data_IF_583008399822
#
_entry.id   IF_583008399822
#
_cell.length_a   1.000
_cell.length_b   1.000
_cell.length_c   1.000
_cell.angle_alpha   90.00
_cell.angle_beta   90.00
_cell.angle_gamma   90.00
#
_symmetry.space_group_name_H-M   'P 1'
#
loop_
_entity.id
_entity.type
_entity.pdbx_description
1 polymer ?
#
# COMPACT_ATOMS: atom_id res chain seq x y z
N UNK A 1 19.61 39.57 -6.21
CA UNK A 1 18.85 38.76 -5.62
C UNK A 1 18.32 37.44 -6.48
N UNK A 2 18.95 35.92 -6.06
CA UNK A 2 18.02 35.36 -6.66
C UNK A 2 16.84 35.24 -6.24
N UNK A 3 16.01 34.83 -7.08
CA UNK A 3 14.50 34.59 -7.31
C UNK A 3 14.40 33.37 -6.04
N UNK A 4 13.26 33.23 -5.90
CA UNK A 4 12.48 32.32 -5.08
C UNK A 4 13.22 30.75 -5.72
N UNK A 5 13.53 29.63 -4.59
CA UNK A 5 14.03 28.21 -5.29
C UNK A 5 12.76 27.57 -6.28
N UNK A 6 13.16 27.50 -7.49
CA UNK A 6 12.16 26.87 -7.92
C UNK A 6 12.39 25.11 -8.14
N UNK A 7 11.32 24.89 -7.75
CA UNK A 7 11.63 23.47 -7.08
C UNK A 7 10.30 22.57 -8.25
N UNK A 8 10.61 21.40 -9.37
CA UNK A 8 9.74 20.26 -10.09
C UNK A 8 9.56 19.46 -9.18
N UNK A 9 7.89 18.75 -8.99
CA UNK A 9 7.65 17.70 -8.05
C UNK A 9 6.74 16.89 -9.33
N UNK A 10 7.36 15.32 -9.43
CA UNK A 10 7.11 14.73 -10.45
C UNK A 10 6.38 13.59 -9.76
N UNK A 11 4.94 13.41 -10.05
CA UNK A 11 4.61 12.26 -9.09
C UNK A 11 3.58 13.06 -8.17
N UNK A 12 2.20 12.95 -8.05
CA UNK A 12 1.04 13.75 -7.11
C UNK A 12 0.78 12.82 -5.96
N UNK A 13 1.22 11.34 -6.12
CA UNK A 13 0.71 10.25 -4.51
C UNK A 13 0.95 11.22 -3.57
N UNK A 14 1.08 10.30 -2.35
CA UNK A 14 1.11 10.81 -0.95
C UNK A 14 2.94 11.53 -0.75
N UNK A 15 3.44 11.11 -1.47
CA UNK A 15 5.41 11.29 -1.13
C UNK A 15 5.06 12.59 -2.13
N UNK A 16 5.11 12.77 -3.18
CA UNK A 16 4.74 14.23 -3.78
C UNK A 16 3.91 15.46 -3.38
N UNK A 17 3.06 14.85 -2.90
CA UNK A 17 1.80 15.50 -1.89
C UNK A 17 2.70 16.77 -1.12
N UNK A 18 3.15 15.16 -0.09
CA UNK A 18 3.72 15.72 1.27
C UNK A 18 4.73 16.45 0.60
N UNK A 19 5.71 16.31 -0.31
CA UNK A 19 6.87 17.38 -0.43
C UNK A 19 6.68 18.47 -0.65
N UNK A 20 5.75 19.01 -1.63
CA UNK A 20 4.92 20.17 -1.79
C UNK A 20 4.07 21.06 -0.80
N UNK A 21 3.62 20.30 -0.18
CA UNK A 21 3.77 20.74 1.80
C UNK A 21 4.15 21.34 2.21
N UNK A 22 5.49 20.17 2.43
CA UNK A 22 6.48 20.81 3.08
C UNK A 22 7.16 22.16 2.50
N UNK A 23 7.68 22.48 1.31
CA UNK A 23 8.15 23.31 0.64
C UNK A 23 7.53 24.26 0.19
N UNK A 24 5.73 24.45 0.63
CA UNK A 24 5.25 25.59 0.79
C UNK A 24 5.70 27.06 1.70
N UNK A 25 6.03 27.94 0.66
CA UNK A 25 6.64 29.16 1.11
C UNK A 25 7.34 29.32 1.19
N UNK A 26 8.18 28.29 0.79
CA UNK A 26 10.20 28.71 1.13
C UNK A 26 10.45 28.03 -0.50
N UNK A 27 10.00 27.61 -1.44
CA UNK A 27 10.05 27.47 -2.91
C UNK A 27 8.77 27.50 -3.56
N UNK A 28 9.00 28.00 -4.98
CA UNK A 28 8.33 27.94 -6.08
C UNK A 28 7.98 26.48 -6.58
N UNK A 29 6.83 26.20 -5.88
CA UNK A 29 6.57 24.91 -6.44
C UNK A 29 5.59 24.25 -7.81
N UNK A 30 6.17 23.52 -8.72
CA UNK A 30 5.60 23.13 -10.05
C UNK A 30 5.39 21.56 -9.85
N UNK A 31 3.94 21.02 -9.67
CA UNK A 31 3.55 20.03 -9.21
C UNK A 31 3.27 19.58 -10.85
N UNK A 32 4.01 18.06 -11.44
CA UNK A 32 3.28 17.15 -12.54
C UNK A 32 2.89 16.26 -11.97
N UNK A 33 1.20 15.58 -12.53
CA UNK A 33 0.78 14.35 -12.88
C UNK A 33 0.50 14.11 -14.04
N UNK A 34 1.10 12.49 -14.30
CA UNK A 34 0.84 12.24 -15.65
C UNK A 34 -0.18 11.66 -16.15
N UNK A 35 -1.41 11.40 -14.54
CA UNK A 35 -3.05 11.40 -14.44
C UNK A 35 -3.84 12.50 -14.75
N UNK A 36 -4.93 11.91 -14.82
CA UNK A 36 -6.39 12.63 -15.19
C UNK A 36 -6.79 13.00 -12.92
N UNK A 37 -6.51 13.14 -12.26
CA UNK A 37 -6.66 13.18 -11.07
C UNK A 37 -4.95 12.78 -10.20
N UNK A 38 -5.18 14.26 -9.25
CA UNK A 38 -4.15 14.37 -7.94
C UNK A 38 -4.37 13.01 -7.00
N UNK A 39 -3.68 12.48 -6.79
CA UNK A 39 -3.39 11.58 -5.03
C UNK A 39 -2.70 10.31 -5.62
N UNK A 40 -2.39 9.56 -6.98
CA UNK A 40 -1.81 8.46 -7.28
C UNK A 40 -2.83 7.39 -6.53
N UNK A 41 -2.19 6.53 -5.10
CA UNK A 41 -2.87 5.41 -4.94
C UNK A 41 -4.56 6.17 -3.93
N UNK A 42 -4.02 7.37 -3.60
CA UNK A 42 -5.29 8.02 -2.91
C UNK A 42 -6.46 8.53 -4.04
N UNK A 43 -7.09 7.28 -4.27
CA UNK A 43 -8.33 7.39 -5.26
C UNK A 43 -9.59 7.33 -4.91
N UNK A 44 -10.35 8.40 -4.90
CA UNK A 44 -11.88 7.94 -4.35
C UNK A 44 -12.55 8.16 -5.58
N UNK A 45 -14.03 7.50 -5.92
CA UNK A 45 -14.25 7.38 -7.56
C UNK A 45 -15.83 7.74 -6.44
N UNK A 46 -16.73 8.81 -7.43
CA UNK A 46 -18.29 9.10 -6.57
C UNK A 46 -18.88 7.75 -7.35
N UNK A 47 -19.87 7.55 -6.65
CA UNK A 47 -20.08 5.80 -6.85
C UNK A 47 -21.85 6.43 -6.15
N UNK A 48 -23.19 5.86 -7.29
CA UNK A 48 -24.21 6.50 -7.33
C UNK A 48 -25.09 5.36 -6.77
N UNK A 49 -25.35 4.70 -6.04
CA UNK A 49 -26.24 3.07 -5.13
C UNK A 49 -27.55 3.58 -5.10
N UNK A 50 -28.33 2.66 -4.74
CA UNK A 50 -29.39 3.02 -3.63
C UNK A 50 -29.10 3.26 -2.16
N UNK A 51 -29.23 3.94 -1.41
CA UNK A 51 -29.65 4.55 -0.31
C UNK A 51 -30.71 4.10 0.67
N UNK A 52 -30.93 4.36 2.27
CA UNK A 52 -32.71 3.87 2.75
C UNK A 52 -33.23 4.74 2.20
N UNK A 53 -33.56 5.98 1.68
CA UNK A 53 -34.53 6.92 1.15
C UNK A 53 -33.85 7.77 -0.15
N UNK A 54 -33.40 6.51 -1.40
CA UNK A 54 -33.02 7.17 -2.45
C UNK A 54 -32.00 6.81 -2.86
N UNK A 55 -31.71 7.34 -4.07
CA UNK A 55 -30.31 7.25 -4.81
C UNK A 55 -29.67 8.32 -4.11
N UNK A 56 -27.90 7.81 -3.82
CA UNK A 56 -27.29 8.67 -2.90
C UNK A 56 -26.28 8.44 -3.82
N UNK A 57 -25.16 9.20 -3.86
CA UNK A 57 -24.09 9.16 -4.32
C UNK A 57 -23.06 9.70 -3.44
N UNK A 58 -22.22 9.00 -3.14
CA UNK A 58 -20.78 8.79 -2.00
C UNK A 58 -19.32 8.33 -2.58
N UNK A 59 -18.34 9.44 -1.94
CA UNK A 59 -17.13 8.97 -2.64
C UNK A 59 -17.10 7.40 -2.16
N UNK A 60 -16.12 6.83 -3.01
CA UNK A 60 -15.88 4.82 -2.24
C UNK A 60 -14.32 5.48 -2.67
N UNK A 61 -13.17 4.57 -2.03
CA UNK A 61 -12.19 4.26 -1.87
C UNK A 61 -11.88 3.66 -2.54
N UNK A 62 -10.45 3.44 -3.81
CA UNK A 62 -10.22 2.08 -4.47
C UNK A 62 -8.88 1.78 -4.41
N UNK A 63 -8.08 2.38 -3.88
CA UNK A 63 -6.27 2.41 -2.69
C UNK A 63 -6.07 2.74 -1.69
N UNK A 64 -6.05 3.82 -1.30
CA UNK A 64 -5.80 3.93 0.58
C UNK A 64 -6.96 3.73 0.77
N UNK A 65 -7.01 3.17 1.68
CA UNK A 65 -8.71 2.96 2.76
C UNK A 65 -8.44 2.76 4.06
N UNK A 66 -7.31 2.60 4.58
CA UNK A 66 -7.21 2.61 6.16
C UNK A 66 -6.03 2.78 6.98
N UNK A 67 -6.28 3.49 7.82
CA UNK A 67 -4.62 4.25 8.90
C UNK A 67 -5.32 3.35 10.21
N UNK A 68 -3.80 3.86 11.14
CA UNK A 68 -4.25 3.23 12.13
C UNK A 68 -3.22 4.31 13.07
N UNK A 69 -3.51 4.42 14.94
CA UNK A 69 -2.83 5.55 15.34
C UNK A 69 -1.34 5.19 15.75
N UNK A 70 -1.12 3.94 15.50
CA UNK A 70 0.30 3.18 16.10
C UNK A 70 1.19 3.55 15.45
N UNK A 71 0.89 3.58 13.79
CA UNK A 71 2.01 3.45 12.71
C UNK A 71 1.72 4.44 11.58
N UNK A 72 1.13 5.26 11.91
CA UNK A 72 0.80 6.05 11.10
C UNK A 72 0.41 8.14 11.89
N UNK A 73 1.56 7.90 12.64
CA UNK A 73 1.83 9.21 13.35
C UNK A 73 1.67 10.42 11.91
N UNK A 74 2.68 10.46 11.38
CA UNK A 74 2.52 11.67 10.48
C UNK A 74 1.63 11.72 9.83
N UNK A 75 0.87 10.93 8.96
CA UNK A 75 -0.52 11.24 8.49
C UNK A 75 -1.70 11.48 9.13
N UNK A 76 -1.61 10.85 10.53
CA UNK A 76 -2.45 11.94 11.53
C UNK A 76 -2.65 13.39 12.38
N UNK A 77 -0.95 13.46 11.75
CA UNK A 77 -0.61 15.26 12.27
C UNK A 77 -1.06 16.09 11.05
N UNK A 78 -0.39 15.31 9.66
CA UNK A 78 -0.99 15.81 8.28
C UNK A 78 -2.99 16.07 8.51
N UNK A 79 -3.29 15.11 9.06
CA UNK A 79 -5.16 15.06 8.74
C UNK A 79 -5.33 16.35 10.08
N UNK A 80 -4.45 16.08 11.19
CA UNK A 80 -4.87 17.08 11.80
C UNK A 80 -4.78 18.75 11.92
N UNK A 81 -3.58 18.88 10.75
CA UNK A 81 -3.51 20.34 10.50
C UNK A 81 -4.20 20.32 9.69
N UNK A 82 -4.95 19.60 8.32
CA UNK A 82 -5.40 19.89 7.29
C UNK A 82 -7.45 20.27 7.67
N UNK A 83 -7.70 20.05 8.98
CA UNK A 83 -8.55 19.73 9.17
C UNK A 83 -9.35 18.36 8.41
N UNK A 84 -9.15 17.27 8.58
CA UNK A 84 -9.39 16.16 7.82
C UNK A 84 -10.54 15.31 8.50
N UNK A 85 -11.78 15.39 8.80
CA UNK A 85 -12.47 14.34 9.20
C UNK A 85 -12.42 12.63 8.67
N UNK A 86 -12.12 12.03 9.98
CA UNK A 86 -11.91 10.59 10.26
C UNK A 86 -12.97 9.73 10.49
N UNK A 87 -12.97 8.67 10.55
CA UNK A 87 -14.10 7.36 10.75
C UNK A 87 -13.42 5.75 11.21
N UNK A 88 -14.22 5.25 12.48
CA UNK A 88 -13.84 4.05 12.78
C UNK A 88 -13.94 3.45 11.33
N UNK A 89 -13.07 2.09 10.90
CA UNK A 89 -12.94 1.49 10.47
C UNK A 89 -12.55 -0.07 11.09
N UNK A 90 -13.04 -1.08 9.84
CA UNK A 90 -13.04 -2.55 10.93
C UNK A 90 -12.14 -2.90 9.39
N UNK A 91 -10.91 -3.96 10.42
CA UNK A 91 -9.91 -4.17 9.82
C UNK A 91 -9.83 -5.63 10.39
N UNK A 92 -10.92 -6.43 9.69
CA UNK A 92 -11.25 -8.05 10.10
C UNK A 92 -10.58 -8.53 8.52
N UNK A 93 -10.45 -10.17 8.58
CA UNK A 93 -9.64 -10.72 8.08
C UNK A 93 -10.32 -12.03 8.07
N UNK A 94 -10.77 -12.39 6.41
CA UNK A 94 -11.36 -14.05 5.95
C UNK A 94 -10.68 -14.60 4.98
N UNK A 95 -10.71 -15.91 4.68
CA UNK A 95 -10.12 -16.89 3.90
C UNK A 95 -11.11 -17.51 3.36
N UNK A 96 -11.21 -17.67 2.04
CA UNK A 96 -11.67 -18.92 1.44
C UNK A 96 -10.33 -19.76 0.77
N UNK A 97 -10.69 -21.02 0.90
CA UNK A 97 -9.71 -21.77 -0.10
C UNK A 97 -10.36 -23.09 -1.33
N UNK A 98 -10.41 -22.98 -1.94
CA UNK A 98 -11.35 -23.78 -2.80
C UNK A 98 -10.89 -25.15 -2.73
N UNK A 99 -11.64 -26.04 -2.63
CA UNK A 99 -11.13 -27.79 -2.67
C UNK A 99 -10.36 -28.01 -0.85
N UNK A 100 -10.04 -26.94 0.10
CA UNK A 100 -9.27 -27.51 1.22
C UNK A 100 -10.19 -28.74 1.97
N UNK A 101 -11.05 -29.01 2.17
CA UNK A 101 -12.20 -29.55 2.84
C UNK A 101 -13.06 -30.58 1.82
N UNK A 102 -11.82 -31.50 1.85
CA UNK A 102 -12.52 -33.19 0.50
C UNK A 102 -13.13 -32.36 -0.74
N UNK A 103 -12.85 -31.43 -1.12
CA UNK A 103 -13.29 -30.60 -2.20
C UNK A 103 -14.48 -29.71 -2.06
N UNK A 104 -14.44 -29.45 -1.06
CA UNK A 104 -15.20 -28.18 -0.60
C UNK A 104 -14.57 -26.96 -0.07
N UNK A 105 -14.99 -25.76 -0.30
CA UNK A 105 -14.45 -24.80 -0.28
C UNK A 105 -14.20 -24.46 1.72
N UNK A 106 -12.78 -24.19 2.07
CA UNK A 106 -12.94 -23.83 3.50
C UNK A 106 -13.19 -22.18 3.49
N UNK A 107 -14.15 -21.81 4.54
CA UNK A 107 -14.36 -19.95 4.62
C UNK A 107 -14.38 -20.42 6.49
N UNK A 108 -13.59 -19.14 7.15
CA UNK A 108 -13.30 -18.55 8.26
C UNK A 108 -13.22 -17.20 8.61
N UNK A 109 -13.27 -16.46 9.32
CA UNK A 109 -12.52 -15.03 9.69
C UNK A 109 -12.04 -15.34 10.84
N UNK A 110 -11.30 -14.90 11.34
CA UNK A 110 -10.48 -13.99 12.93
C UNK A 110 -11.08 -12.99 13.35
N UNK A 111 -12.41 -12.31 13.11
CA UNK A 111 -13.15 -11.32 13.97
C UNK A 111 -13.54 -11.91 15.04
N UNK A 112 -14.16 -13.19 14.97
CA UNK A 112 -14.83 -13.84 16.72
C UNK A 112 -14.64 -15.42 16.70
N UNK A 113 -14.25 -16.22 17.87
CA UNK A 113 -14.99 -17.25 17.89
C UNK A 113 -16.15 -17.97 16.79
N UNK A 114 -17.15 -17.19 16.96
CA UNK A 114 -17.90 -17.85 15.88
C UNK A 114 -18.18 -17.69 14.51
N UNK A 115 -17.25 -16.68 14.30
CA UNK A 115 -16.72 -16.30 12.44
C UNK A 115 -15.68 -17.39 12.12
N UNK A 116 -14.77 -17.58 13.19
CA UNK A 116 -13.56 -19.03 12.80
C UNK A 116 -14.09 -20.35 12.91
N UNK A 117 -15.22 -20.61 13.43
CA UNK A 117 -16.45 -21.69 12.93
C UNK A 117 -17.42 -21.25 12.28
N UNK A 118 -17.52 -20.27 11.16
CA UNK A 118 -18.47 -20.25 10.28
C UNK A 118 -19.15 -21.43 10.03
N UNK A 119 -17.86 -22.77 9.65
CA UNK A 119 -18.17 -23.86 9.18
C UNK A 119 -18.25 -24.71 10.32
N UNK A 120 -19.25 -24.73 10.56
CA UNK A 120 -19.62 -25.74 12.11
C UNK A 120 -18.86 -27.12 11.95
N UNK A 121 -18.66 -28.14 10.75
CA UNK A 121 -17.87 -29.12 10.88
C UNK A 121 -16.46 -28.50 10.87
N UNK A 122 -15.93 -27.80 11.11
CA UNK A 122 -14.07 -27.44 11.47
C UNK A 122 -14.14 -27.91 12.85
N UNK A 123 -14.92 -27.84 13.59
CA UNK A 123 -14.82 -28.02 15.01
C UNK A 123 -14.43 -29.22 15.17
N UNK A 124 -14.91 -30.50 14.68
CA UNK A 124 -14.03 -31.63 14.72
C UNK A 124 -12.71 -32.06 13.39
N UNK A 125 -12.39 -31.18 12.69
CA UNK A 125 -11.30 -30.68 11.69
C UNK A 125 -9.91 -30.73 12.19
N UNK A 126 -9.16 -31.91 12.51
CA UNK A 126 -7.93 -32.13 13.17
C UNK A 126 -6.89 -30.83 12.52
N UNK A 127 -6.89 -30.88 11.28
CA UNK A 127 -6.13 -29.94 10.19
C UNK A 127 -5.99 -28.65 10.56
N UNK A 128 -7.80 -28.10 10.82
CA UNK A 128 -8.05 -26.51 11.16
C UNK A 128 -7.80 -26.44 12.41
N UNK A 129 -8.25 -27.69 13.38
CA UNK A 129 -7.45 -27.02 14.96
C UNK A 129 -6.11 -26.88 14.42
N UNK A 130 -5.17 -27.73 13.98
CA UNK A 130 -3.76 -27.68 13.71
C UNK A 130 -3.29 -26.39 13.48
N UNK A 131 -4.05 -26.18 12.72
CA UNK A 131 -3.78 -23.97 12.29
C UNK A 131 -4.04 -23.53 13.39
N UNK A 132 -5.14 -23.47 14.20
CA UNK A 132 -5.37 -22.20 15.25
C UNK A 132 -4.48 -22.15 16.38
N UNK A 133 -3.74 -23.68 16.36
CA UNK A 133 -2.51 -24.12 17.25
C UNK A 133 -1.19 -23.17 17.06
N UNK A 134 -1.20 -23.48 15.55
CA UNK A 134 0.21 -22.80 15.06
C UNK A 134 -0.12 -21.62 15.39
N UNK A 135 -1.10 -20.95 14.88
CA UNK A 135 -1.30 -19.31 14.88
C UNK A 135 -0.88 -18.64 16.27
N UNK A 136 -1.44 -19.14 17.36
CA UNK A 136 -1.14 -19.01 18.88
C UNK A 136 0.86 -19.50 18.73
N UNK A 137 1.15 -20.25 18.38
CA UNK A 137 2.30 -20.92 18.35
C UNK A 137 3.57 -19.53 17.92
N UNK A 138 3.37 -19.40 16.21
CA UNK A 138 3.51 -18.51 16.05
C UNK A 138 3.55 -16.95 16.70
N UNK A 139 2.45 -16.36 16.73
CA UNK A 139 2.49 -15.15 17.52
C UNK A 139 2.87 -15.69 18.78
N UNK A 140 3.48 -15.86 19.65
CA UNK A 140 4.25 -16.19 20.53
C UNK A 140 6.17 -16.07 20.28
N UNK A 141 6.30 -16.86 19.20
CA UNK A 141 7.55 -17.16 18.80
C UNK A 141 7.74 -15.46 17.98
N UNK A 142 7.26 -15.82 16.68
CA UNK A 142 8.03 -14.26 16.69
C UNK A 142 7.93 -12.96 17.09
N UNK A 143 6.47 -12.81 18.53
CA UNK A 143 6.59 -11.72 19.60
C UNK A 143 7.91 -12.02 20.25
N UNK A 144 8.32 -12.72 20.54
CA UNK A 144 9.36 -13.32 21.43
C UNK A 144 10.74 -12.35 20.56
N UNK A 145 11.15 -12.94 19.51
CA UNK A 145 12.25 -12.53 18.34
C UNK A 145 11.51 -11.12 18.20
N UNK A 146 10.40 -10.72 18.27
CA UNK A 146 10.42 -9.00 17.84
C UNK A 146 10.80 -8.15 19.28
N UNK A 147 10.56 -8.85 20.58
CA UNK A 147 11.27 -8.40 21.92
C UNK A 147 12.78 -8.27 21.91
N UNK A 148 13.47 -9.52 21.62
CA UNK A 148 14.74 -9.80 22.21
C UNK A 148 15.75 -8.67 20.93
N UNK A 149 15.34 -7.84 20.27
CA UNK A 149 15.99 -6.77 19.60
C UNK A 149 17.13 -7.60 18.73
N UNK A 150 17.01 -8.91 19.03
CA UNK A 150 17.83 -9.71 17.82
C UNK A 150 17.43 -9.62 16.33
N UNK A 151 17.03 -8.40 15.90
CA UNK A 151 17.01 -7.90 14.15
C UNK A 151 17.93 -8.28 13.26
N UNK A 152 18.94 -8.18 13.67
CA UNK A 152 20.48 -8.33 12.89
C UNK A 152 20.82 -9.98 13.18
N UNK A 153 20.48 -11.04 13.93
CA UNK A 153 20.78 -12.17 14.21
C UNK A 153 20.52 -12.67 12.54
N UNK A 154 21.30 -13.37 11.82
CA UNK A 154 21.96 -14.21 11.07
C UNK A 154 20.56 -15.05 10.88
N UNK A 155 19.31 -15.41 11.86
CA UNK A 155 18.43 -16.58 11.54
C UNK A 155 17.32 -16.00 11.31
N UNK A 156 17.57 -14.16 11.23
CA UNK A 156 16.36 -13.40 10.61
C UNK A 156 16.72 -13.06 9.56
N UNK A 157 17.29 -12.58 9.21
CA UNK A 157 17.96 -12.83 7.43
C UNK A 157 17.71 -13.41 6.49
N UNK A 158 16.90 -15.35 7.24
CA UNK A 158 17.31 -16.62 6.54
C UNK A 158 15.60 -15.84 5.59
N UNK A 159 14.80 -16.55 4.18
CA UNK A 159 13.83 -16.79 3.90
C UNK A 159 12.59 -17.28 4.40
N UNK A 160 11.39 -16.50 4.67
CA UNK A 160 10.66 -16.84 5.12
C UNK A 160 9.98 -18.24 4.99
N UNK A 161 10.12 -18.76 4.03
CA UNK A 161 10.01 -20.31 3.67
C UNK A 161 10.66 -20.92 4.57
N UNK A 162 12.11 -21.08 4.99
CA UNK A 162 12.95 -21.64 5.55
C UNK A 162 12.69 -21.50 6.47
N UNK A 163 12.29 -20.20 7.34
CA UNK A 163 11.72 -20.24 8.74
C UNK A 163 10.76 -21.34 9.30
N UNK A 164 9.72 -21.17 8.49
CA UNK A 164 8.46 -21.76 8.77
C UNK A 164 9.09 -23.23 8.31
N UNK A 165 9.47 -23.87 7.49
CA UNK A 165 10.14 -25.63 7.83
C UNK A 165 10.66 -25.40 9.09
N UNK A 166 12.17 -24.98 9.24
CA UNK A 166 12.53 -25.10 10.67
C UNK A 166 12.15 -25.12 11.55
N UNK A 167 10.59 -24.31 11.78
CA UNK A 167 9.96 -24.20 13.25
C UNK A 167 9.27 -25.48 13.08
N UNK A 168 9.08 -25.93 11.83
CA UNK A 168 7.71 -27.35 11.81
C UNK A 168 6.52 -26.71 11.75
N UNK A 169 5.88 -25.42 11.32
CA UNK A 169 4.63 -25.38 10.92
C UNK A 169 4.31 -25.60 10.10
N UNK A 170 2.50 -26.14 10.53
CA UNK A 170 2.17 -27.18 9.46
C UNK A 170 1.61 -26.18 8.03
N UNK A 171 1.37 -26.93 7.14
CA UNK A 171 0.82 -26.56 5.47
C UNK A 171 -0.56 -25.84 5.86
N UNK A 172 -1.28 -26.05 6.85
CA UNK A 172 -2.80 -25.36 7.26
C UNK A 172 -2.31 -24.89 7.21
N UNK A 173 -1.14 -24.42 8.83
CA UNK A 173 -1.14 -22.48 8.65
C UNK A 173 -0.62 -22.24 7.79
N UNK A 174 0.44 -22.18 7.07
CA UNK A 174 0.87 -21.37 5.93
C UNK A 174 -0.05 -21.61 4.84
N UNK A 175 -1.03 -22.18 4.15
CA UNK A 175 -1.70 -21.87 3.03
C UNK A 175 -3.13 -21.40 3.66
N UNK A 176 -3.81 -21.81 4.95
CA UNK A 176 -5.15 -21.18 4.93
C UNK A 176 -4.91 -19.92 6.14
N UNK A 177 -3.79 -19.80 6.13
CA UNK A 177 -3.90 -18.42 7.43
C UNK A 177 -2.58 -17.16 6.77
N UNK A 178 -1.75 -18.05 7.10
CA UNK A 178 0.27 -16.62 7.06
C UNK A 178 -0.02 -16.37 5.51
N UNK A 179 0.13 -17.25 4.58
CA UNK A 179 -0.02 -16.64 3.21
C UNK A 179 -1.09 -15.34 3.11
N UNK A 180 -2.51 -16.40 3.27
CA UNK A 180 -2.92 -15.58 2.60
C UNK A 180 -3.55 -13.76 3.66
N UNK A 181 -3.02 -13.95 4.65
CA UNK A 181 -2.70 -12.85 5.66
C UNK A 181 -1.51 -11.98 5.27
N UNK A 182 -0.64 -12.57 4.96
CA UNK A 182 0.53 -12.03 3.81
C UNK A 182 -0.05 -11.15 2.69
N UNK A 183 -0.54 -11.70 1.67
CA UNK A 183 -0.98 -11.59 0.43
C UNK A 183 -1.95 -10.44 0.47
N UNK A 184 -2.75 -10.18 1.79
CA UNK A 184 -3.45 -9.30 1.66
C UNK A 184 -3.03 -8.15 2.43
N UNK A 185 -1.61 -8.49 2.78
CA UNK A 185 -1.14 -6.93 2.91
C UNK A 185 -0.08 -6.01 2.21
N UNK A 186 0.60 -7.22 1.25
CA UNK A 186 1.52 -6.74 0.13
C UNK A 186 1.26 -6.67 -1.51
N UNK A 187 -0.10 -7.54 -1.31
CA UNK A 187 -0.79 -7.76 -3.04
C UNK A 187 0.56 -8.43 -3.96
N UNK A 188 1.33 -9.00 -3.48
CA UNK A 188 2.45 -9.90 -4.08
C UNK A 188 2.31 -11.61 -3.81
N UNK A 189 2.31 -12.20 -5.64
CA UNK A 189 2.57 -13.53 -5.16
C UNK A 189 2.86 -14.58 -4.01
N UNK A 190 2.03 -15.35 -3.10
CA UNK A 190 2.51 -16.12 -2.07
C UNK A 190 3.99 -16.77 -2.26
N UNK A 191 4.21 -17.05 -3.24
CA UNK A 191 5.92 -17.63 -3.51
C UNK A 191 6.83 -16.61 -3.39
N UNK A 192 6.98 -15.57 -4.28
CA UNK A 192 7.68 -14.19 -3.77
C UNK A 192 7.74 -13.74 -2.06
N UNK A 193 6.70 -14.28 -1.75
CA UNK A 193 6.51 -13.89 0.28
C UNK A 193 6.96 -14.98 0.79
N UNK A 194 7.56 -16.08 0.50
CA UNK A 194 8.26 -16.95 1.17
C UNK A 194 9.53 -16.75 1.14
N UNK A 195 10.01 -15.69 0.13
CA UNK A 195 11.81 -15.26 -0.07
C UNK A 195 12.03 -14.37 0.75
N UNK A 196 10.55 -13.61 1.29
CA UNK A 196 10.87 -12.28 2.11
C UNK A 196 12.01 -12.20 2.86
N UNK A 197 12.69 -11.84 3.78
CA UNK A 197 13.09 -11.82 5.24
C UNK A 197 12.41 -11.57 6.30
N UNK A 198 12.64 -12.92 6.83
CA UNK A 198 11.93 -13.43 8.13
C UNK A 198 11.81 -12.02 9.80
N UNK A 199 12.90 -11.24 9.73
CA UNK A 199 13.07 -9.71 10.32
C UNK A 199 12.28 -8.55 9.61
N UNK A 200 12.34 -8.92 8.59
CA UNK A 200 11.07 -7.55 7.18
C UNK A 200 9.33 -7.90 8.09
N UNK A 201 9.34 -9.32 8.18
CA UNK A 201 7.90 -9.34 8.11
C UNK A 201 7.54 -9.33 9.38
N UNK A 202 8.99 -10.06 10.21
CA UNK A 202 8.15 -10.01 11.91
C UNK A 202 8.00 -8.80 12.42
N UNK A 203 9.05 -7.54 12.08
CA UNK A 203 8.77 -6.15 12.54
C UNK A 203 7.84 -5.55 12.04
N UNK A 204 7.52 -5.79 10.90
CA UNK A 204 5.98 -5.14 9.93
C UNK A 204 4.35 -5.95 11.21
N UNK A 205 4.64 -7.15 11.09
CA UNK A 205 3.73 -8.06 11.60
C UNK A 205 3.41 -7.08 13.83
N UNK A 206 4.72 -6.96 13.99
CA UNK A 206 4.67 -6.71 15.58
C UNK A 206 4.34 -4.80 15.67
N UNK A 207 4.90 -4.25 14.49
CA UNK A 207 4.68 -2.72 14.28
C UNK A 207 3.15 -2.89 14.81
N UNK A 208 2.39 -3.81 13.57
CA UNK A 208 1.21 -3.13 12.60
C UNK A 208 0.07 -4.18 14.02
N UNK A 209 0.73 -4.80 15.08
CA UNK A 209 -0.20 -5.72 15.80
C UNK A 209 -0.51 -6.54 15.55
N UNK A 210 -0.18 -7.35 14.43
CA UNK A 210 -0.64 -8.21 13.46
C UNK A 210 -0.46 -9.66 14.27
N UNK A 211 0.49 -9.86 15.10
CA UNK A 211 0.80 -10.83 16.03
C UNK A 211 -0.19 -10.45 17.24
N UNK A 212 -0.91 -9.72 17.77
CA UNK A 212 -1.62 -9.68 19.04
C UNK A 212 -3.03 -10.26 18.68
N UNK A 213 -3.72 -11.05 19.32
CA UNK A 213 -4.77 -11.43 19.08
C UNK A 213 -6.00 -10.27 20.22
N UNK A 214 -5.91 -10.00 20.92
CA UNK A 214 -6.14 -9.05 21.95
C UNK A 214 -5.38 -7.63 21.71
N UNK A 215 -6.26 -6.46 22.14
CA UNK A 215 -5.39 -5.18 22.08
C UNK A 215 -4.60 -5.13 20.78
N UNK A 216 -5.69 -4.72 19.87
CA UNK A 216 -5.46 -4.73 18.31
C UNK A 216 -5.42 -3.23 18.44
N UNK A 217 -4.75 -2.31 17.73
CA UNK A 217 -5.11 -0.82 17.29
C UNK A 217 -5.94 -0.90 16.78
N UNK A 218 -6.95 0.61 16.88
CA UNK A 218 -8.05 0.65 16.32
C UNK A 218 -8.00 1.44 15.15
N UNK A 219 -8.13 0.91 13.68
CA UNK A 219 -8.08 1.21 12.46
C UNK A 219 -9.07 2.49 11.94
N UNK A 220 -9.22 3.42 11.42
CA UNK A 220 -9.83 4.32 10.75
C UNK A 220 -9.54 4.51 9.65
N UNK A 221 -10.97 5.34 9.09
CA UNK A 221 -10.64 6.09 7.42
C UNK A 221 -10.99 7.42 6.96
N UNK A 222 -10.68 7.98 6.35
CA UNK A 222 -11.05 9.28 5.68
C UNK A 222 -12.87 9.04 5.50
N UNK A 223 -13.41 9.97 6.17
CA UNK A 223 -14.79 10.14 6.06
C UNK A 223 -15.07 11.18 4.44
N UNK A 224 -16.27 10.43 4.24
CA UNK A 224 -16.41 10.98 2.29
C UNK A 224 -15.46 10.56 1.57
N UNK A 225 -13.99 9.98 1.81
CA UNK A 225 -13.26 9.14 0.78
C UNK A 225 -12.21 10.37 1.07
N UNK A 226 -10.63 9.23 0.74
CA UNK A 226 -9.19 9.79 1.03
C UNK A 226 -9.28 11.25 0.11
N UNK A 227 -9.80 11.47 -1.17
CA UNK A 227 -9.60 12.83 -1.87
C UNK A 227 -9.54 14.31 -1.33
N UNK A 228 -10.15 13.75 -0.03
CA UNK A 228 -10.62 15.64 0.56
C UNK A 228 -9.10 15.76 1.56
N UNK A 229 -8.38 14.91 1.80
CA UNK A 229 -6.46 15.36 1.99
C UNK A 229 -5.95 16.01 0.67
N UNK A 230 -6.06 15.27 -0.37
CA UNK A 230 -6.10 15.75 -1.32
C UNK A 230 -5.80 16.67 -2.21
N UNK A 231 -7.08 17.33 -1.83
CA UNK A 231 -7.85 18.19 -2.64
C UNK A 231 -7.33 19.76 -1.61
N UNK A 232 -7.20 19.69 -0.07
CA UNK A 232 -6.35 20.07 0.60
C UNK A 232 -5.56 20.74 0.12
N UNK A 233 -4.45 19.70 0.31
CA UNK A 233 -3.27 20.05 -0.08
C UNK A 233 -2.98 20.95 -1.72
N UNK A 234 -3.45 20.29 -2.66
CA UNK A 234 -3.45 20.64 -4.26
C UNK A 234 -3.82 22.02 -4.02
N UNK A 235 -5.26 22.74 -2.98
CA UNK A 235 -5.55 23.84 -3.29
C UNK A 235 -4.34 24.85 -2.65
N UNK A 236 -3.15 24.69 -2.23
CA UNK A 236 -2.57 25.18 -1.88
C UNK A 236 -1.44 25.48 -2.52
N UNK A 237 -1.06 24.39 -3.97
CA UNK A 237 -0.11 24.53 -4.50
C UNK A 237 -0.69 25.10 -5.73
N UNK A 238 0.14 26.51 -6.43
CA UNK A 238 -0.03 27.91 -7.35
C UNK A 238 0.28 27.06 -8.70
N UNK A 239 1.17 25.84 -9.01
CA UNK A 239 1.41 25.07 -10.25
C UNK A 239 0.99 24.24 -10.41
N UNK A 240 -0.26 23.41 -10.72
CA UNK A 240 -0.52 22.05 -10.43
C UNK A 240 -0.69 22.07 -12.29
N UNK A 241 -0.03 20.53 -12.39
CA UNK A 241 -0.27 20.16 -14.04
C UNK A 241 -1.10 18.37 -14.16
N UNK A 242 -2.51 18.53 -14.17
CA UNK A 242 -2.86 17.10 -14.17
C UNK A 242 -2.55 16.73 -16.23
N UNK A 243 -2.80 15.39 -16.51
CA UNK A 243 -2.20 15.07 -17.77
C UNK A 243 -0.92 15.70 -18.29
N UNK A 244 -0.06 15.69 -17.02
CA UNK A 244 1.29 16.49 -17.97
C UNK A 244 2.55 15.54 -17.95
N UNK A 245 2.56 14.44 -18.70
CA UNK A 245 3.77 13.29 -18.05
C UNK A 245 5.00 14.14 -18.39
N UNK A 246 5.53 13.53 -16.90
CA UNK A 246 7.79 14.01 -17.42
C UNK A 246 7.86 12.74 -18.32
N UNK A 247 8.12 13.15 -19.54
CA UNK A 247 9.42 12.07 -20.34
C UNK A 247 10.69 12.02 -20.17
N UNK A 248 10.80 13.08 -19.40
CA UNK A 248 12.66 13.20 -19.61
C UNK A 248 13.22 14.27 -18.65
N UNK A 249 13.96 13.92 -17.92
CA UNK A 249 15.16 14.72 -16.99
C UNK A 249 16.45 15.39 -17.16
N UNK A 250 16.97 16.19 -18.11
CA UNK A 250 18.03 16.43 -18.15
C UNK A 250 18.92 17.69 -16.73
N UNK A 251 20.30 17.16 -16.58
CA UNK A 251 20.38 17.38 -15.50
C UNK A 251 21.72 18.08 -15.48
N UNK A 252 22.19 19.35 -15.46
CA UNK A 252 23.36 20.15 -15.49
C UNK A 252 24.27 20.31 -13.71
N UNK A 253 24.94 21.29 -14.30
CA UNK A 253 26.10 22.13 -13.06
C UNK A 253 24.57 23.11 -12.28
N UNK A 254 23.80 24.35 -13.83
CA UNK A 254 23.27 24.77 -13.05
C UNK A 254 21.51 24.60 -12.80
N UNK A 255 21.12 23.26 -12.51
CA UNK A 255 20.02 23.09 -12.49
C UNK A 255 19.35 21.75 -13.30
N UNK A 256 17.84 21.66 -13.47
CA UNK A 256 17.08 20.83 -14.42
C UNK A 256 16.60 20.83 -14.96
N UNK A 257 16.40 20.33 -16.37
CA UNK A 257 15.48 20.48 -17.67
C UNK A 257 14.22 19.50 -17.41
N UNK A 258 12.86 19.85 -17.13
CA UNK A 258 11.75 18.82 -17.02
C UNK A 258 11.19 18.71 -18.04
N UNK A 259 11.28 17.81 -19.24
CA UNK A 259 10.89 18.05 -20.06
C UNK A 259 9.25 17.11 -20.11
N UNK A 260 8.44 17.80 -20.77
CA UNK A 260 7.25 16.87 -20.99
C UNK A 260 6.93 17.12 -22.58
N UNK A 261 5.55 16.59 -23.01
CA UNK A 261 4.83 16.37 -24.23
C UNK A 261 4.53 17.68 -25.03
N UNK A 262 4.75 19.08 -24.19
CA UNK A 262 4.63 19.89 -24.66
C UNK A 262 5.27 21.52 -24.30
N UNK A 263 6.17 21.23 -23.49
CA UNK A 263 7.25 22.26 -22.97
C UNK A 263 8.16 21.46 -22.41
N UNK A 264 9.41 22.32 -22.27
CA UNK A 264 11.09 21.67 -21.56
C UNK A 264 10.90 23.06 -20.70
N UNK A 265 10.96 22.87 -19.36
CA UNK A 265 11.40 23.92 -18.30
C UNK A 265 12.48 23.80 -17.43
N UNK A 266 12.77 24.55 -17.06
CA UNK A 266 14.36 24.90 -16.11
C UNK A 266 13.90 24.87 -14.08
N UNK A 267 14.11 24.20 -13.68
CA UNK A 267 14.13 24.06 -12.05
C UNK A 267 15.54 24.26 -11.80
N UNK A 268 15.57 24.85 -10.23
CA UNK A 268 17.08 24.12 -9.72
C UNK A 268 16.61 23.39 -8.87
N UNK A 269 15.92 22.92 -8.48
CA UNK A 269 15.80 21.23 -7.98
C UNK A 269 14.64 20.38 -8.34
N UNK A 270 14.98 19.12 -8.56
CA UNK A 270 13.68 18.25 -8.98
C UNK A 270 13.16 17.24 -7.70
N UNK A 271 12.12 16.79 -7.50
CA UNK A 271 11.84 15.59 -6.63
C UNK A 271 10.88 14.65 -7.51
N UNK A 272 11.73 13.84 -7.74
CA UNK A 272 11.01 12.06 -8.08
C UNK A 272 9.99 11.48 -7.19
N UNK A 273 8.95 12.04 -7.31
CA UNK A 273 7.97 11.46 -6.35
C UNK A 273 6.97 10.22 -6.49
N UNK A 274 7.65 9.64 -7.84
CA UNK A 274 6.91 8.14 -8.71
C UNK A 274 7.43 7.43 -7.85
N UNK A 275 7.04 6.19 -8.63
CA UNK A 275 7.86 4.77 -8.94
C UNK A 275 9.46 4.91 -8.99
N UNK A 276 9.95 3.92 -8.43
CA UNK A 276 11.64 3.84 -8.35
C UNK A 276 12.38 3.60 -10.19
N UNK A 277 11.44 2.77 -10.25
CA UNK A 277 11.78 2.49 -11.99
C UNK A 277 10.98 3.20 -12.79
N UNK A 278 10.34 4.12 -12.80
CA UNK A 278 9.94 5.60 -13.32
C UNK A 278 10.42 6.17 -13.44
N UNK A 279 10.81 6.89 -12.43
CA UNK A 279 12.70 7.70 -11.73
C UNK A 279 13.13 7.56 -13.02
N UNK A 280 13.44 6.63 -12.79
CA UNK A 280 15.08 5.70 -13.41
C UNK A 280 14.84 6.00 -15.10
N UNK A 281 13.30 5.57 -15.27
CA UNK A 281 13.19 5.92 -17.03
C UNK A 281 13.23 7.35 -17.23
N UNK A 282 13.19 8.15 -16.27
CA UNK A 282 12.75 9.76 -16.76
C UNK A 282 14.10 10.57 -17.03
N UNK A 283 15.47 9.37 -15.96
CA UNK A 283 16.52 10.26 -16.06
C UNK A 283 16.98 9.96 -17.42
N UNK A 284 17.54 11.39 -17.78
CA UNK A 284 18.26 11.32 -19.33
C UNK A 284 19.83 10.47 -19.13
N UNK A 285 20.48 10.52 -18.15
CA UNK A 285 21.62 9.88 -17.93
C UNK A 285 21.47 9.73 -16.30
N UNK A 286 21.75 8.25 -16.22
CA UNK A 286 21.08 7.64 -14.69
C UNK A 286 22.71 7.37 -14.24
N UNK A 287 23.65 7.82 -13.16
CA UNK A 287 24.41 7.16 -12.72
C UNK A 287 24.16 5.75 -12.13
N UNK A 288 25.35 4.69 -12.72
CA UNK A 288 25.17 3.71 -11.63
C UNK A 288 24.86 3.47 -10.19
N UNK A 289 24.82 4.29 -9.50
CA UNK A 289 24.68 4.23 -8.17
C UNK A 289 22.93 4.35 -8.22
N UNK A 290 22.52 5.33 -9.27
CA UNK A 290 20.99 5.49 -9.37
C UNK A 290 20.73 4.40 -10.14
N UNK A 291 21.08 3.73 -11.25
CA UNK A 291 20.95 3.02 -11.58
C UNK A 291 20.54 1.50 -10.52
N UNK A 292 21.07 1.14 -9.85
CA UNK A 292 21.35 0.33 -8.95
C UNK A 292 20.24 0.18 -7.71
N UNK A 293 20.21 1.33 -7.18
CA UNK A 293 19.11 1.79 -6.95
C UNK A 293 17.81 1.84 -6.63
N UNK A 294 17.38 2.69 -7.78
CA UNK A 294 16.25 2.80 -8.67
C UNK A 294 15.61 1.58 -8.92
N UNK A 295 16.61 1.08 -9.50
CA UNK A 295 16.39 -0.29 -10.90
C UNK A 295 16.23 -1.53 -9.91
N UNK A 296 16.65 -1.84 -8.84
CA UNK A 296 16.06 -2.88 -7.51
C UNK A 296 14.68 -3.39 -7.46
N UNK A 297 14.11 -2.09 -7.20
CA UNK A 297 12.80 -2.12 -6.77
C UNK A 297 12.02 -2.75 -7.76
N UNK A 298 11.33 -4.12 -8.15
CA UNK A 298 10.32 -4.52 -8.68
C UNK A 298 9.00 -4.20 -8.60
N UNK A 299 7.87 -4.24 -9.04
CA UNK A 299 6.88 -4.18 -9.33
C UNK A 299 5.59 -4.94 -9.94
N UNK A 300 4.70 -5.15 -9.21
CA UNK A 300 3.28 -6.28 -9.09
C UNK A 300 2.17 -5.39 -9.65
N UNK A 301 2.10 -5.69 -11.04
CA UNK A 301 0.77 -4.83 -11.46
C UNK A 301 -0.52 -5.64 -10.80
N UNK A 302 -1.14 -4.91 -10.60
CA UNK A 302 -2.86 -5.55 -9.79
C UNK A 302 -3.88 -4.77 -10.56
N UNK A 303 -5.16 -5.42 -10.71
CA UNK A 303 -6.10 -4.64 -11.23
C UNK A 303 -6.96 -4.83 -10.09
N UNK A 304 -7.75 -3.68 -9.81
CA UNK A 304 -8.72 -3.31 -9.16
C UNK A 304 -10.00 -3.31 -9.34
N UNK A 305 -11.15 -4.18 -9.43
CA UNK A 305 -12.74 -3.89 -9.92
C UNK A 305 -13.53 -3.14 -8.84
N UNK A 306 -14.07 -2.44 -8.52
CA UNK A 306 -15.41 -1.86 -8.19
C UNK A 306 -16.31 -1.84 -8.62
N UNK A 307 -17.03 -3.23 -7.57
CA UNK A 307 -18.25 -3.07 -8.24
C UNK A 307 -19.31 -3.78 -6.77
N UNK A 308 -20.48 -4.00 -7.04
CA UNK A 308 -21.63 -4.59 -6.06
C UNK A 308 -21.77 -6.07 -6.43
N UNK A 309 -21.28 -7.42 -6.98
CA UNK A 309 -21.32 -8.69 -6.83
C UNK A 309 -20.80 -9.18 -5.47
N UNK A 310 -21.77 -9.27 -4.49
CA UNK A 310 -21.42 -10.04 -3.62
C UNK A 310 -21.07 -11.49 -3.84
N UNK A 311 -21.36 -11.96 -4.48
CA UNK A 311 -20.60 -13.84 -4.65
C UNK A 311 -19.13 -13.93 -4.98
N UNK A 312 -18.44 -12.74 -4.56
CA UNK A 312 -16.81 -13.11 -4.65
C UNK A 312 -16.69 -13.06 -2.91
N UNK A 313 -18.15 -12.86 -2.40
CA UNK A 313 -17.55 -12.91 -0.69
C UNK A 313 -17.84 -14.03 -0.17
N UNK A 314 -17.55 -14.86 0.83
CA UNK A 314 -17.82 -15.85 1.58
C UNK A 314 -19.24 -16.41 1.75
N UNK A 315 -19.28 -17.59 0.86
CA UNK A 315 -21.39 -18.21 1.15
C UNK A 315 -21.38 -18.01 2.75
N UNK A 316 -21.42 -18.63 3.79
CA UNK A 316 -21.13 -18.18 4.89
C UNK A 316 -20.63 -17.01 5.14
N UNK A 317 -21.92 -16.01 5.51
CA UNK A 317 -21.90 -14.57 6.07
C UNK A 317 -21.50 -14.09 7.20
N UNK A 318 -21.24 -15.43 8.20
CA UNK A 318 -20.24 -15.16 9.50
C UNK A 318 -19.12 -14.96 8.97
N UNK A 319 -18.49 -15.31 7.66
CA UNK A 319 -17.13 -15.65 7.82
C UNK A 319 -16.68 -13.89 7.22
N UNK A 320 -18.02 -13.42 6.47
CA UNK A 320 -17.62 -12.03 5.86
C UNK A 320 -17.00 -11.03 6.59
N UNK A 321 -15.74 -10.43 5.96
CA UNK A 321 -14.56 -9.12 6.68
C UNK A 321 -14.70 -8.26 6.21
N UNK A 322 -13.86 -6.87 6.39
CA UNK A 322 -13.31 -6.20 5.15
C UNK A 322 -12.28 -6.48 4.61
N UNK A 323 -11.35 -7.53 4.91
CA UNK A 323 -10.37 -8.18 3.91
C UNK A 323 -10.63 -9.93 3.55
N UNK A 324 -11.23 -10.26 2.32
CA UNK A 324 -11.46 -11.48 2.11
C UNK A 324 -10.52 -11.53 1.25
N UNK A 325 -10.11 -12.59 1.87
CA UNK A 325 -8.89 -13.52 0.66
C UNK A 325 -9.46 -14.54 -0.02
N UNK A 326 -9.59 -14.80 -0.86
CA UNK A 326 -9.85 -15.79 -2.48
C UNK A 326 -8.14 -17.17 -2.64
N UNK A 327 -8.30 -18.14 -2.39
CA UNK A 327 -6.86 -18.36 -3.21
C UNK A 327 -7.18 -19.19 -4.21
N UNK A 328 -6.14 -18.85 -5.28
CA UNK A 328 -6.65 -18.72 -7.08
C UNK A 328 -5.67 -20.08 -7.06
N UNK A 329 -6.43 -21.15 -7.77
CA UNK A 329 -5.96 -22.47 -8.38
C UNK A 329 -4.19 -22.02 -9.24
N UNK A 330 -3.99 -23.24 -8.44
CA UNK A 330 -2.39 -23.62 -8.33
C UNK A 330 -1.71 -23.63 -9.99
N UNK A 331 -2.56 -23.49 -11.01
CA UNK A 331 -2.67 -23.37 -12.86
C UNK A 331 -2.48 -21.66 -12.81
N UNK A 332 -3.27 -20.79 -11.89
CA UNK A 332 -3.00 -19.21 -11.97
C UNK A 332 -1.85 -18.89 -11.57
N UNK A 333 -1.57 -19.38 -10.05
CA UNK A 333 -1.06 -18.67 -9.11
C UNK A 333 0.17 -18.04 -9.71
N UNK A 334 1.49 -18.81 -10.60
CA UNK A 334 2.28 -17.35 -10.84
C UNK A 334 2.24 -17.00 -12.04
N UNK A 335 0.94 -16.86 -13.00
CA UNK A 335 0.92 -15.54 -13.34
C UNK A 335 -0.25 -14.16 -12.66
N UNK A 336 -1.16 -14.95 -12.02
CA UNK A 336 -2.22 -13.81 -10.99
C UNK A 336 -1.74 -13.20 -9.99
N UNK A 337 -1.73 -11.90 -10.02
CA UNK A 337 -1.63 -11.52 -8.28
C UNK A 337 -2.34 -12.46 -7.32
N UNK A 338 -2.11 -12.03 -5.82
CA UNK A 338 -3.53 -12.28 -4.88
C UNK A 338 -4.78 -11.80 -5.41
N UNK A 339 -5.81 -13.11 -4.99
CA UNK A 339 -6.66 -12.41 -5.25
C UNK A 339 -7.35 -12.20 -3.70
N UNK A 340 -8.27 -10.65 -3.65
CA UNK A 340 -8.26 -9.89 -2.72
C UNK A 340 -9.49 -9.23 -2.62
N UNK A 341 -10.66 -9.89 -2.08
CA UNK A 341 -11.61 -9.05 -1.80
C UNK A 341 -11.92 -7.97 -1.39
N UNK A 342 -11.98 -6.34 -1.25
CA UNK A 342 -12.56 -5.53 0.41
C UNK A 342 -13.78 -4.94 0.49
N UNK A 343 -14.64 -5.23 1.26
CA UNK A 343 -15.93 -5.05 1.72
C UNK A 343 -16.41 -4.28 2.31
N UNK A 344 -16.18 -2.97 1.12
CA UNK A 344 -15.96 -1.51 1.29
C UNK A 344 -17.08 -1.03 2.44
N UNK A 345 -18.18 -1.72 2.28
CA UNK A 345 -19.32 -1.45 3.66
C UNK A 345 -18.95 -1.33 5.65
N UNK A 346 -17.53 -2.15 5.30
CA UNK A 346 -16.77 -2.33 6.27
C UNK A 346 -15.54 -1.46 6.51
N UNK A 347 -15.10 -0.89 5.87
CA UNK A 347 -14.05 -0.35 5.65
C UNK A 347 -13.70 1.58 5.96
N UNK A 348 -15.69 1.68 5.18
CA UNK A 348 -15.80 3.29 5.13
C UNK A 348 -17.43 3.07 5.77
N UNK A 349 -17.51 4.26 6.47
CA UNK A 349 -18.50 4.36 6.45
C UNK A 349 -19.94 4.94 5.69
N UNK A 350 -20.18 4.19 4.35
CA UNK A 350 -21.37 4.04 3.12
C UNK A 350 -22.38 4.31 3.28
N UNK A 351 -23.15 5.40 2.63
CA UNK A 351 -24.85 4.88 2.79
C UNK A 351 -25.66 4.00 1.86
N UNK A 352 -24.51 2.99 1.48
CA UNK A 352 -25.35 2.15 0.29
C UNK A 352 -26.29 1.09 1.16
N UNK A 353 -27.29 0.56 0.59
CA UNK A 353 -28.31 -0.38 1.22
C UNK A 353 -27.16 -1.87 0.47
N UNK A 354 -26.44 -1.81 -0.26
CA UNK A 354 -26.04 -3.11 -0.95
C UNK A 354 -24.73 -3.25 -0.27
N UNK A 355 -23.88 -4.31 -0.70
CA UNK A 355 -22.35 -4.28 -0.85
C UNK A 355 -21.67 -3.75 -1.80
N UNK A 356 -20.52 -3.41 -1.62
CA UNK A 356 -20.02 -2.59 -2.31
C UNK A 356 -18.17 -3.10 -1.80
N UNK A 357 -17.93 -3.49 -3.14
CA UNK A 357 -16.43 -4.45 -3.12
C UNK A 357 -15.57 -4.09 -4.07
N UNK A 358 -14.21 -3.59 -3.89
CA UNK A 358 -13.01 -3.79 -4.83
C UNK A 358 -12.18 -4.94 -4.39
N UNK A 359 -12.50 -5.89 -5.71
CA UNK A 359 -11.75 -6.76 -5.78
C UNK A 359 -10.61 -6.77 -6.39
N UNK A 360 -9.51 -7.35 -5.66
CA UNK A 360 -8.13 -7.21 -6.44
C UNK A 360 -7.48 -8.34 -7.43
N UNK A 361 -7.57 -8.78 -8.41
CA UNK A 361 -7.28 -9.43 -9.31
C UNK A 361 -8.17 -10.32 -8.86
N UNK A 362 -9.38 -10.64 -9.42
CA UNK A 362 -10.70 -11.41 -9.21
C UNK A 362 -9.76 -12.58 -10.05
N UNK A 363 -10.56 -13.76 -9.23
CA UNK A 363 -10.19 -15.23 -9.93
C UNK A 363 -11.48 -15.70 -11.42
N UNK A 364 -12.63 -14.95 -10.71
CA UNK A 364 -13.86 -15.02 -11.81
C UNK A 364 -14.59 -13.85 -12.11
N UNK A 365 -15.21 -14.26 -13.68
CA UNK A 365 -15.95 -13.26 -14.25
C UNK A 365 -16.92 -12.84 -13.15
N UNK A 366 -16.62 -11.15 -12.62
CA UNK A 366 -17.62 -10.18 -12.00
C UNK A 366 -18.42 -9.98 -13.09
N UNK A 367 -19.65 -9.78 -13.08
CA UNK A 367 -21.13 -9.61 -14.04
C UNK A 367 -20.70 -8.19 -14.40
N UNK A 368 -20.81 -8.10 -15.85
CA UNK A 368 -20.52 -6.66 -16.47
C UNK A 368 -21.70 -5.34 -15.67
N UNK A 369 -22.43 -5.90 -15.68
CA UNK A 369 -23.59 -4.73 -15.12
C UNK A 369 -23.35 -4.07 -13.93
N UNK A 370 -22.59 -5.00 -13.07
CA UNK A 370 -22.35 -4.91 -11.44
C UNK A 370 -21.21 -4.04 -11.15
N UNK A 371 -19.75 -3.89 -12.17
CA UNK A 371 -18.72 -2.91 -12.73
C UNK A 371 -19.18 -2.04 -12.38
N UNK A 372 -18.50 -1.17 -11.75
CA UNK A 372 -18.67 0.52 -11.42
C UNK A 372 -17.40 1.20 -11.83
N UNK A 373 -16.14 0.59 -11.68
CA UNK A 373 -15.19 0.95 -12.51
C UNK A 373 -13.96 -0.06 -12.50
N UNK A 374 -13.25 -0.17 -13.16
CA UNK A 374 -11.46 -1.17 -13.14
C UNK A 374 -10.71 0.21 -13.29
N UNK A 375 -9.38 -0.04 -12.51
CA UNK A 375 -8.20 0.48 -12.23
C UNK A 375 -7.28 -0.36 -12.56
N UNK A 376 -5.97 0.67 -12.47
CA UNK A 376 -4.68 -0.19 -12.93
C UNK A 376 -3.79 -0.04 -11.76
N UNK A 377 -3.28 -0.73 -10.54
CA UNK A 377 -2.35 -0.37 -9.69
C UNK A 377 -1.11 -1.11 -9.62
N UNK A 378 -0.01 -0.78 -9.63
CA UNK A 378 1.22 -1.29 -9.17
C UNK A 378 1.79 -1.43 -7.83
N UNK A 379 2.12 -2.08 -7.25
CA UNK A 379 2.46 -2.50 -5.61
C UNK A 379 4.33 -3.03 -5.88
N UNK A 380 5.09 -2.39 -4.91
CA UNK A 380 6.52 -2.49 -4.84
C UNK A 380 6.59 -3.80 -4.06
N UNK A 381 7.71 -4.51 -4.80
CA UNK A 381 8.13 -6.42 -4.01
C UNK A 381 9.31 -5.73 -3.06
N UNK A 382 9.42 -6.57 -2.05
CA UNK A 382 10.26 -5.90 -0.73
C UNK A 382 10.93 -7.05 -0.67
N UNK A 383 12.31 -7.91 -1.99
CA UNK A 383 12.67 -8.48 -1.70
C UNK A 383 14.37 -8.28 -0.99
N UNK A 384 15.39 -9.00 -0.65
CA UNK A 384 16.55 -8.50 -0.47
C UNK A 384 17.25 -7.32 -1.19
N UNK A 385 16.98 -7.41 -2.16
CA UNK A 385 17.80 -6.68 -3.38
C UNK A 385 16.60 -5.09 -3.09
N UNK A 386 15.94 -5.05 -3.04
CA UNK A 386 14.69 -3.67 -2.11
C UNK A 386 15.34 -3.25 -0.79
N UNK A 387 15.13 -3.92 0.34
CA UNK A 387 15.90 -3.88 1.03
C UNK A 387 17.50 -3.20 1.19
N UNK A 388 18.14 -3.73 0.49
CA UNK A 388 19.38 -3.56 0.32
C UNK A 388 19.61 -1.67 -0.71
N UNK A 389 18.46 -1.65 -1.21
CA UNK A 389 18.61 -0.39 -2.08
C UNK A 389 17.92 0.64 -1.59
N UNK A 390 16.97 0.21 -0.39
CA UNK A 390 16.62 1.40 0.55
C UNK A 390 17.61 1.93 1.01
N UNK A 391 18.50 1.20 1.94
CA UNK A 391 19.35 1.34 2.75
C UNK A 391 20.53 2.53 2.18
N UNK A 392 21.15 2.49 0.98
CA UNK A 392 21.39 3.33 -0.16
C UNK A 392 21.22 4.47 -0.77
N UNK A 393 20.00 4.54 -0.32
CA UNK A 393 18.62 6.16 -1.08
C UNK A 393 19.58 7.05 -0.09
N UNK A 394 20.07 7.40 1.07
CA UNK A 394 20.16 8.26 1.43
C UNK A 394 21.52 9.05 0.43
N UNK A 395 22.21 8.10 0.35
CA UNK A 395 23.70 8.40 -0.95
C UNK A 395 23.07 9.43 -1.93
N UNK A 396 22.25 9.08 -2.47
CA UNK A 396 21.55 9.64 -4.10
C UNK A 396 20.82 11.18 -4.18
N UNK A 397 20.22 11.59 -2.35
CA UNK A 397 19.56 12.43 -2.09
C UNK A 397 21.03 13.70 -2.20
N UNK A 398 19.77 14.61 -2.95
CA UNK A 398 20.67 15.71 -3.51
C UNK A 398 21.57 16.00 -4.59
N UNK A 399 22.28 14.83 -5.45
CA UNK A 399 23.13 14.60 -6.35
C UNK A 399 22.48 14.84 -7.63
N UNK A 400 23.15 16.17 -8.15
CA UNK A 400 22.67 16.60 -9.53
C UNK A 400 21.49 16.99 -9.28
N UNK A 401 21.16 17.69 -8.48
CA UNK A 401 19.72 18.47 -8.10
C UNK A 401 18.59 17.71 -7.78
N UNK A 402 18.91 16.12 -7.84
CA UNK A 402 17.88 15.31 -7.56
C UNK A 402 17.45 14.89 -6.30
N UNK A 403 16.04 14.63 -5.85
CA UNK A 403 16.12 13.97 -4.76
C UNK A 403 15.16 13.06 -5.25
N UNK A 404 14.48 11.50 -4.56
CA UNK A 404 13.60 10.23 -4.22
C UNK A 404 13.00 10.60 -3.35
N UNK A 405 11.86 10.19 -3.71
CA UNK A 405 10.86 9.79 -2.37
C UNK A 405 9.39 8.70 -3.37
N UNK A 406 8.45 8.27 -2.48
CA UNK A 406 7.82 7.32 -2.50
C UNK A 406 7.91 6.24 -1.52
N UNK A 407 6.42 5.48 -1.76
CA UNK A 407 6.26 4.48 -0.40
C UNK A 407 7.57 3.39 -0.76
N UNK A 408 7.72 2.93 -1.67
CA UNK A 408 8.82 2.11 -1.88
C UNK A 408 10.19 1.92 -1.06
N UNK A 409 10.53 3.27 -0.31
CA UNK A 409 10.91 3.36 0.34
C UNK A 409 11.43 3.08 1.75
N UNK A 410 10.13 2.13 2.21
CA UNK A 410 10.19 1.94 3.02
C UNK A 410 8.70 0.49 2.93
N UNK A 411 7.93 0.29 3.61
CA UNK A 411 7.08 -1.00 3.67
C UNK A 411 6.69 -0.83 2.71
N UNK A 412 6.00 0.12 1.71
CA UNK A 412 4.73 0.68 0.87
C UNK A 412 3.78 1.14 1.50
N UNK A 413 3.94 1.50 2.45
CA UNK A 413 2.70 1.78 2.83
C UNK A 413 2.12 3.29 2.80
N UNK A 414 1.11 4.10 3.06
CA UNK A 414 0.80 5.87 3.08
C UNK A 414 1.80 6.37 3.96
N UNK A 415 1.96 6.14 5.00
CA UNK A 415 2.77 6.46 6.14
C UNK A 415 4.38 6.95 5.49
N UNK A 416 4.88 5.56 4.98
CA UNK A 416 6.47 5.45 4.16
C UNK A 416 6.55 6.57 3.13
N UNK A 417 5.09 6.67 2.60
CA UNK A 417 5.21 7.65 1.14
C UNK A 417 5.37 9.40 2.00
N UNK A 418 4.58 9.11 2.71
CA UNK A 418 4.60 11.05 3.44
C UNK A 418 5.61 11.41 4.23
N UNK A 419 6.02 9.97 4.85
CA UNK A 419 7.57 10.36 5.94
C UNK A 419 8.72 10.62 4.39
N UNK A 420 8.66 9.77 3.56
CA UNK A 420 9.98 10.29 2.58
C UNK A 420 9.72 11.51 2.12
N UNK A 421 8.15 11.88 1.51
CA UNK A 421 8.30 13.17 0.96
C UNK A 421 8.59 14.38 1.85
N UNK A 422 8.36 14.49 2.75
CA UNK A 422 8.46 14.91 4.16
C UNK A 422 10.23 15.14 4.19
N UNK A 423 10.71 14.09 3.93
CA UNK A 423 12.37 13.77 4.47
C UNK A 423 12.45 14.32 3.42
N UNK A 424 12.45 14.03 2.04
CA UNK A 424 13.52 14.73 0.42
C UNK A 424 13.00 16.30 0.61
N UNK A 425 12.03 16.60 1.12
CA UNK A 425 11.48 18.16 1.01
C UNK A 425 12.65 18.73 2.07
N UNK A 426 12.54 18.34 3.60
CA UNK A 426 13.99 18.90 4.29
C UNK A 426 15.38 18.74 4.03
N UNK A 427 15.64 17.94 3.42
CA UNK A 427 17.24 17.75 2.87
C UNK A 427 17.21 18.81 1.80
N UNK A 428 15.99 18.60 0.72
CA UNK A 428 16.61 20.08 -0.46
C UNK A 428 16.24 21.45 0.42
N UNK A 429 15.64 22.04 1.23
CA UNK A 429 15.82 22.81 1.86
C UNK A 429 17.52 23.24 2.51
N UNK A 430 17.26 21.84 3.30
CA UNK A 430 19.12 22.00 3.75
C UNK A 430 20.12 22.22 2.79
N UNK A 431 20.13 21.90 1.95
CA UNK A 431 21.15 22.00 1.19
C UNK A 431 21.08 22.80 0.40
N UNK A 432 19.61 23.61 -0.02
CA UNK A 432 19.62 25.08 -0.14
C UNK A 432 19.99 25.64 0.12
N UNK A 433 20.39 26.12 1.60
CA UNK A 433 20.57 26.69 2.60
C UNK A 433 22.28 26.43 2.87
N UNK A 434 23.10 25.70 2.59
CA UNK A 434 23.99 25.48 2.46
C UNK A 434 24.92 25.71 1.42
N UNK A 435 24.51 25.97 0.55
CA UNK A 435 25.16 26.49 -0.41
C UNK A 435 24.88 27.79 -0.84
N UNK A 436 24.08 28.48 -0.48
CA UNK A 436 23.99 30.39 0.06
C UNK A 436 25.30 30.82 0.85
#
# INVERSE_FOLDING_TARGET
MSGPLRVAIVGSGISGLAAAHALRGAADVTLFEAGDYFGGHTHTVDVTLPGPQGAVTHGVDTGFLVFNERTYPQLIALFAELGVETAKSDMSFSVQVPGALNGQTLEWSGSSLNSVFAQRGNLGNLKFLRMLADIVRFNRVTTGLAQSGADSAPALLQPLGDFLRAQRFSDEFRDWYFLPMMGCIWSCPTEQMLQFPVATMIRFCHNHGLLQITNRPQWWTVKGGARHYVDKIVSQIGDKRLNTPVRLIERDASGVRVVTDRQAERFDKVVLAAHSDQSLAMLRTASPAEQGVLGAIRYQPNRAVLHTDASVLPQKKLAWAAWNYERTPASTQQAAGVCLHYLLNLLQPLPFSQPVVVSLNPVGDIARQDILGTFDYTHPVFDLAAIQAQKELAGLQGLQHSYFCGAWTGYGFHEDGLKSGLQAAQLLLKHARGAA
#
